data_IF_653879609713
#
_entry.id   IF_653879609713
#
_cell.length_a   1.000
_cell.length_b   1.000
_cell.length_c   1.000
_cell.angle_alpha   90.00
_cell.angle_beta   90.00
_cell.angle_gamma   90.00
#
_symmetry.space_group_name_H-M   'P 1'
#
loop_
_entity.id
_entity.type
_entity.pdbx_description
1 polymer ?
#
# COMPACT_ATOMS: atom_id res chain seq x y z
N UNK A 1 -19.18 10.84 10.39
CA UNK A 1 -19.22 11.29 11.88
C UNK A 1 -19.40 10.09 12.57
N UNK A 2 -18.58 10.17 13.25
CA UNK A 2 -18.68 9.17 13.96
C UNK A 2 -19.70 9.02 15.06
N UNK A 3 -19.96 8.08 16.03
CA UNK A 3 -21.03 7.72 17.23
C UNK A 3 -21.33 8.85 17.87
N UNK A 4 -20.09 9.49 18.07
CA UNK A 4 -20.01 11.01 18.98
C UNK A 4 -20.00 12.30 18.49
N UNK A 5 -20.60 11.96 17.33
CA UNK A 5 -21.03 13.40 16.33
C UNK A 5 -19.70 14.12 15.59
N UNK A 6 -18.57 13.68 15.66
CA UNK A 6 -17.12 14.17 15.49
C UNK A 6 -16.77 14.04 13.43
N UNK A 7 -16.11 14.51 12.78
CA UNK A 7 -15.97 14.26 11.98
C UNK A 7 -14.56 13.49 11.84
N UNK A 8 -15.15 12.29 11.09
CA UNK A 8 -14.17 11.31 10.85
C UNK A 8 -12.93 11.04 10.08
N UNK A 9 -11.95 10.85 9.97
CA UNK A 9 -10.97 11.16 9.03
C UNK A 9 -11.18 10.24 7.52
N UNK A 10 -10.70 10.94 6.33
CA UNK A 10 -10.64 9.84 5.19
C UNK A 10 -9.82 9.08 5.49
N UNK A 11 -9.81 7.46 5.08
CA UNK A 11 -8.48 7.05 4.55
C UNK A 11 -8.88 6.46 2.88
N UNK A 12 -7.31 6.66 2.81
CA UNK A 12 -7.37 6.20 1.39
C UNK A 12 -7.80 4.69 1.04
N UNK A 13 -8.85 3.63 0.59
CA UNK A 13 -8.90 2.55 0.58
C UNK A 13 -8.05 1.72 -0.30
N UNK A 14 -6.96 2.18 -1.55
CA UNK A 14 -6.18 1.68 -1.63
C UNK A 14 -4.80 1.77 -0.86
N UNK A 15 -4.65 2.97 -0.60
CA UNK A 15 -3.43 2.93 0.47
C UNK A 15 -3.51 2.59 1.78
N UNK A 16 -4.52 2.56 2.37
CA UNK A 16 -4.66 3.00 4.05
C UNK A 16 -4.11 3.52 4.79
N UNK A 17 -4.04 5.11 3.87
CA UNK A 17 -3.25 6.08 4.88
C UNK A 17 -4.57 6.92 5.22
N UNK A 18 -4.18 8.06 6.12
CA UNK A 18 -5.02 9.30 6.40
C UNK A 18 -5.14 10.09 5.26
N UNK A 19 -5.58 10.25 4.53
CA UNK A 19 -6.07 11.18 3.70
C UNK A 19 -6.02 12.91 4.51
N UNK A 20 -4.40 13.76 3.81
CA UNK A 20 -4.44 14.73 4.11
C UNK A 20 -4.89 15.87 3.06
N UNK A 21 -5.11 17.37 3.50
CA UNK A 21 -5.41 18.59 2.48
C UNK A 21 -3.88 19.22 2.21
N UNK A 22 -4.21 19.98 1.15
CA UNK A 22 -2.37 20.65 0.27
C UNK A 22 -1.79 21.37 1.70
N UNK A 23 -2.31 21.92 2.68
CA UNK A 23 -1.44 22.28 3.66
C UNK A 23 -1.21 21.27 5.10
N UNK A 24 -1.41 20.04 4.58
CA UNK A 24 -1.23 18.85 5.56
C UNK A 24 -2.13 18.78 6.84
N UNK A 25 -3.25 19.61 6.97
CA UNK A 25 -4.56 19.03 8.10
C UNK A 25 -4.74 17.77 7.27
N UNK A 26 -5.45 17.02 8.45
CA UNK A 26 -6.58 15.60 8.29
C UNK A 26 -7.47 16.23 7.35
N UNK A 27 -7.84 14.99 6.67
CA UNK A 27 -9.26 15.50 5.96
C UNK A 27 -9.87 14.64 6.16
N UNK A 28 -11.11 15.41 6.30
CA UNK A 28 -12.15 14.89 6.81
C UNK A 28 -13.93 14.65 5.86
N UNK A 29 -13.54 15.68 4.42
CA UNK A 29 -14.40 15.88 3.18
C UNK A 29 -14.05 15.95 2.04
N UNK A 30 -14.36 15.37 1.30
CA UNK A 30 -14.12 14.71 -0.05
C UNK A 30 -14.85 15.05 -1.29
N UNK A 31 -14.98 16.20 -2.42
CA UNK A 31 -15.43 15.95 -3.25
C UNK A 31 -15.13 14.35 -3.92
N UNK A 32 -16.62 14.06 -4.40
CA UNK A 32 -17.08 12.52 -5.23
C UNK A 32 -17.50 13.08 -6.57
N UNK A 33 -16.82 12.13 -7.59
CA UNK A 33 -17.17 12.61 -8.89
C UNK A 33 -17.96 11.59 -9.21
N UNK A 34 -19.34 11.99 -9.96
CA UNK A 34 -20.10 11.02 -10.53
C UNK A 34 -18.84 10.13 -11.83
N UNK A 35 -19.33 8.78 -11.65
CA UNK A 35 -18.96 8.20 -12.94
C UNK A 35 -19.65 8.20 -14.12
N UNK A 36 -19.65 7.78 -15.78
CA UNK A 36 -19.68 7.90 -16.63
C UNK A 36 -21.39 7.15 -17.09
N UNK A 37 -21.49 6.94 -16.04
CA UNK A 37 -22.96 6.41 -15.41
C UNK A 37 -23.97 7.26 -14.45
N UNK A 38 -23.15 8.45 -14.03
CA UNK A 38 -24.07 8.91 -13.31
C UNK A 38 -23.95 8.72 -11.89
N UNK A 39 -23.01 7.86 -11.57
CA UNK A 39 -23.09 6.98 -10.16
C UNK A 39 -21.52 7.53 -9.49
N UNK A 40 -21.90 8.00 -8.21
CA UNK A 40 -20.47 8.18 -7.32
C UNK A 40 -20.25 6.73 -6.68
N UNK A 41 -19.19 6.64 -6.13
CA UNK A 41 -19.10 5.29 -5.37
C UNK A 41 -17.95 5.90 -4.64
N UNK A 42 -17.75 5.34 -3.21
CA UNK A 42 -16.47 5.21 -2.30
C UNK A 42 -16.88 4.36 -1.16
N UNK A 43 -15.56 4.44 -0.77
CA UNK A 43 -15.48 2.67 0.24
C UNK A 43 -14.49 3.90 1.55
N UNK A 44 -14.25 3.13 2.87
CA UNK A 44 -13.76 3.32 3.96
C UNK A 44 -13.39 2.04 4.42
N UNK A 45 -12.14 2.21 5.03
CA UNK A 45 -11.58 1.02 5.72
C UNK A 45 -11.97 1.07 7.46
N UNK A 46 -12.77 0.76 7.82
CA UNK A 46 -13.48 0.78 9.45
C UNK A 46 -13.16 -0.22 10.53
N UNK A 47 -11.47 -0.61 9.93
CA UNK A 47 -10.68 -1.62 11.03
C UNK A 47 -11.16 -1.06 12.56
N UNK A 48 -10.56 0.09 12.63
CA UNK A 48 -10.65 0.97 14.08
C UNK A 48 -11.91 1.63 13.94
N UNK A 49 -12.93 1.23 13.41
CA UNK A 49 -13.93 1.97 13.67
C UNK A 49 -15.25 1.02 15.00
N UNK A 50 -15.46 2.07 16.02
CA UNK A 50 -16.86 1.29 16.93
C UNK A 50 -17.94 1.31 16.76
N UNK A 51 -18.24 0.44 17.90
CA UNK A 51 -19.78 0.33 17.59
C UNK A 51 -20.20 1.74 17.47
N UNK A 52 -21.89 1.51 17.25
CA UNK A 52 -22.79 3.11 17.14
C UNK A 52 -23.32 3.15 15.38
N UNK A 53 -23.80 4.49 15.72
CA UNK A 53 -24.84 5.17 14.43
C UNK A 53 -23.36 6.14 13.56
N UNK A 54 -22.95 5.81 12.95
CA UNK A 54 -22.46 6.38 11.81
C UNK A 54 -22.99 7.15 11.07
N UNK A 55 -22.96 8.45 10.36
CA UNK A 55 -23.32 9.42 9.72
C UNK A 55 -22.42 9.48 8.57
N UNK A 56 -23.12 9.38 7.12
CA UNK A 56 -22.71 10.32 6.15
C UNK A 56 -22.78 11.57 5.61
N UNK A 57 -22.53 12.99 5.71
CA UNK A 57 -23.15 14.21 5.01
C UNK A 57 -22.96 14.15 3.35
N UNK A 58 -23.43 14.60 2.53
CA UNK A 58 -23.37 14.73 1.43
C UNK A 58 -23.82 15.92 1.00
N UNK A 59 -22.92 16.80 0.37
CA UNK A 59 -23.47 17.95 -0.31
C UNK A 59 -23.51 17.95 -1.94
N UNK A 60 -24.96 18.01 -2.47
CA UNK A 60 -25.39 17.94 -3.91
C UNK A 60 -26.35 19.47 -4.36
N UNK A 61 -25.65 20.38 -5.24
CA UNK A 61 -26.02 21.06 -6.08
C UNK A 61 -27.06 22.58 -4.63
N UNK A 62 -26.14 22.34 -3.33
CA UNK A 62 -26.40 23.59 -2.22
C UNK A 62 -27.65 22.49 -1.26
N UNK A 63 -28.12 21.89 -1.82
CA UNK A 63 -28.59 20.25 -0.24
C UNK A 63 -27.81 19.52 0.14
N UNK A 64 -27.89 19.15 1.52
CA UNK A 64 -27.09 18.77 2.34
C UNK A 64 -27.82 17.44 2.78
N UNK A 65 -27.37 16.17 2.56
CA UNK A 65 -28.18 14.80 3.08
C UNK A 65 -27.33 14.29 4.08
N UNK A 66 -27.90 13.90 5.09
CA UNK A 66 -27.30 13.34 6.09
C UNK A 66 -27.72 11.50 5.70
N UNK A 67 -27.26 10.64 5.58
CA UNK A 67 -27.41 9.16 5.58
C UNK A 67 -26.86 8.26 6.64
N UNK A 68 -27.42 8.20 7.98
CA UNK A 68 -26.83 7.20 9.06
C UNK A 68 -26.91 5.47 8.57
N UNK A 69 -25.82 4.52 9.10
CA UNK A 69 -26.18 3.60 9.22
C UNK A 69 -25.37 3.01 10.49
N UNK A 70 -25.88 2.03 11.09
CA UNK A 70 -25.11 1.08 12.31
C UNK A 70 -24.17 0.46 11.87
N UNK A 71 -23.43 0.52 12.82
CA UNK A 71 -21.87 -0.44 12.74
C UNK A 71 -22.43 -1.23 14.03
N UNK A 72 -22.41 -2.60 14.28
CA UNK A 72 -22.48 -3.58 15.43
C UNK A 72 -20.96 -4.82 15.40
N UNK A 73 -20.90 -4.36 16.74
CA UNK A 73 -20.04 -5.40 17.50
C UNK A 73 -20.16 -6.80 16.84
N UNK A 74 -19.82 -7.96 16.28
CA UNK A 74 -20.24 -9.08 16.64
C UNK A 74 -19.71 -9.40 17.87
N UNK A 75 -21.05 -10.28 18.24
CA UNK A 75 -21.40 -10.94 19.61
C UNK A 75 -20.31 -12.50 19.45
N UNK A 76 -19.38 -12.23 20.05
CA UNK A 76 -18.41 -13.53 20.62
C UNK A 76 -18.99 -14.38 21.38
N UNK A 77 -19.01 -14.93 22.09
CA UNK A 77 -19.88 -16.28 22.91
C UNK A 77 -18.88 -15.96 24.15
N UNK A 78 -19.38 -16.20 25.11
CA UNK A 78 -18.85 -15.68 26.55
C UNK A 78 -17.46 -15.56 26.99
N UNK A 79 -16.89 -14.33 26.44
CA UNK A 79 -15.74 -14.40 26.84
C UNK A 79 -15.19 -14.23 28.33
N UNK A 80 -14.18 -15.64 28.66
CA UNK A 80 -13.35 -15.83 29.98
C UNK A 80 -12.61 -14.47 30.34
N UNK A 81 -12.57 -13.28 30.93
CA UNK A 81 -11.65 -12.91 31.05
C UNK A 81 -10.35 -13.84 31.82
N UNK A 82 -9.23 -13.23 31.30
CA UNK A 82 -8.20 -13.47 32.27
C UNK A 82 -6.85 -11.94 32.47
N UNK A 83 -6.25 -12.02 33.29
CA UNK A 83 -5.28 -10.68 33.80
C UNK A 83 -4.14 -11.37 33.17
N UNK A 84 -3.21 -10.68 32.56
CA UNK A 84 -2.31 -11.19 31.72
C UNK A 84 -1.54 -9.47 32.42
N UNK A 85 -0.98 -8.95 33.45
CA UNK A 85 -0.90 -7.46 33.50
C UNK A 85 -1.77 -6.61 33.08
N UNK A 86 -2.22 -6.67 31.99
CA UNK A 86 -3.72 -5.95 31.64
C UNK A 86 -5.26 -7.13 31.80
N UNK A 87 -6.17 -6.62 31.74
CA UNK A 87 -7.39 -7.44 31.53
C UNK A 87 -7.16 -7.73 30.10
N UNK A 88 -7.68 -9.07 29.25
CA UNK A 88 -8.36 -9.68 28.60
C UNK A 88 -9.50 -10.44 28.09
N UNK A 89 -9.87 -10.26 27.16
CA UNK A 89 -10.76 -11.20 27.03
C UNK A 89 -10.14 -12.63 26.16
N UNK A 90 -11.30 -13.55 26.37
CA UNK A 90 -10.80 -14.74 25.74
C UNK A 90 -12.04 -15.32 24.88
N UNK A 91 -11.27 -15.14 23.12
CA UNK A 91 -12.08 -15.90 21.78
C UNK A 91 -11.42 -17.28 21.86
N UNK A 92 -12.11 -17.90 22.40
CA UNK A 92 -12.02 -19.27 21.97
C UNK A 92 -12.60 -19.58 20.46
N UNK A 93 -11.49 -19.54 19.44
CA UNK A 93 -11.88 -19.96 18.07
C UNK A 93 -11.56 -21.15 17.47
N UNK A 94 -11.66 -21.91 15.78
CA UNK A 94 -11.32 -22.75 15.51
C UNK A 94 -9.87 -23.71 15.55
N UNK A 95 -8.90 -22.88 15.72
CA UNK A 95 -7.45 -23.28 15.00
C UNK A 95 -6.44 -22.49 16.80
N UNK A 96 -6.71 -21.54 17.08
CA UNK A 96 -6.41 -20.70 17.91
C UNK A 96 -6.95 -19.97 19.05
N UNK A 97 -6.52 -19.88 20.14
CA UNK A 97 -7.44 -18.87 21.16
C UNK A 97 -6.73 -17.15 20.65
N UNK A 98 -7.73 -16.66 20.77
CA UNK A 98 -7.22 -14.88 20.63
C UNK A 98 -7.43 -14.69 22.06
N UNK A 99 -6.75 -13.46 22.59
CA UNK A 99 -6.99 -13.32 24.16
C UNK A 99 -6.95 -11.33 23.34
N UNK A 100 -7.74 -10.49 23.97
CA UNK A 100 -8.02 -9.06 23.60
C UNK A 100 -8.62 -8.51 24.43
N UNK A 101 -7.52 -7.11 24.74
CA UNK A 101 -8.06 -6.04 25.60
C UNK A 101 -9.21 -4.98 24.88
N UNK A 102 -9.82 -4.46 26.13
CA UNK A 102 -11.14 -3.87 26.21
C UNK A 102 -10.05 -2.71 24.81
N UNK A 103 -11.58 -2.58 23.47
CA UNK A 103 -11.04 -1.27 22.76
C UNK A 103 -10.57 -2.39 21.37
N UNK A 104 -10.25 -3.32 21.63
CA UNK A 104 -10.22 -4.34 20.31
C UNK A 104 -11.12 -4.57 19.75
N UNK A 105 -12.21 -4.18 18.80
CA UNK A 105 -13.26 -4.71 17.88
C UNK A 105 -12.97 -5.63 17.69
N UNK A 106 -13.94 -6.40 17.98
CA UNK A 106 -14.48 -8.39 17.68
C UNK A 106 -14.44 -8.62 16.52
N UNK A 107 -14.61 -7.85 15.43
CA UNK A 107 -14.50 -8.12 13.84
C UNK A 107 -12.95 -8.35 13.80
N UNK A 108 -12.08 -7.68 14.21
CA UNK A 108 -10.82 -7.71 13.96
C UNK A 108 -10.55 -8.78 14.86
N UNK A 109 -10.88 -9.31 16.15
CA UNK A 109 -10.67 -10.59 16.41
C UNK A 109 -10.67 -11.97 15.89
N UNK A 110 -11.61 -12.03 15.27
CA UNK A 110 -12.35 -13.09 14.16
C UNK A 110 -11.35 -12.94 12.71
N UNK A 111 -11.17 -11.80 12.21
CA UNK A 111 -10.22 -11.48 11.12
C UNK A 111 -9.07 -12.18 11.59
N UNK A 112 -8.38 -11.88 12.51
CA UNK A 112 -7.08 -12.32 12.65
C UNK A 112 -7.06 -13.31 13.01
N UNK A 113 -7.64 -13.94 13.55
CA UNK A 113 -7.76 -15.88 13.29
C UNK A 113 -7.62 -16.25 11.94
N UNK A 114 -8.23 -15.74 10.77
CA UNK A 114 -8.68 -16.43 9.73
C UNK A 114 -7.31 -16.29 9.11
N UNK A 115 -6.92 -14.88 9.27
CA UNK A 115 -5.28 -14.60 8.50
C UNK A 115 -4.22 -15.64 9.01
N UNK A 116 -4.41 -15.84 10.25
CA UNK A 116 -3.22 -16.96 11.04
C UNK A 116 -3.67 -17.61 9.85
N UNK A 117 -4.73 -18.89 10.45
CA UNK A 117 -4.96 -19.69 9.50
C UNK A 117 -4.72 -19.90 8.01
N UNK A 118 -4.92 -18.65 7.16
CA UNK A 118 -4.47 -18.52 5.78
C UNK A 118 -2.85 -18.59 5.47
N UNK A 119 -2.02 -17.47 6.94
CA UNK A 119 -1.06 -17.73 6.74
C UNK A 119 -0.21 -19.02 6.59
N UNK A 120 -0.45 -19.74 7.79
CA UNK A 120 -0.23 -20.76 8.45
C UNK A 120 -0.10 -22.13 7.11
N UNK A 121 -1.45 -22.01 6.72
CA UNK A 121 -1.54 -22.81 5.09
C UNK A 121 -0.60 -22.60 3.63
N UNK A 122 -0.29 -21.23 3.51
CA UNK A 122 0.44 -20.69 2.92
C UNK A 122 2.09 -21.05 3.13
N UNK A 123 2.33 -20.40 4.47
CA UNK A 123 3.75 -20.81 4.32
C UNK A 123 4.34 -22.15 4.11
N UNK A 124 3.27 -23.26 4.55
CA UNK A 124 3.72 -24.74 4.47
C UNK A 124 4.07 -24.65 3.25
N UNK A 125 2.83 -24.56 2.21
CA UNK A 125 3.28 -24.24 0.63
C UNK A 125 4.70 -23.46 -0.33
N UNK A 126 4.56 -22.86 0.29
CA UNK A 126 5.49 -21.98 -0.34
C UNK A 126 7.15 -22.37 0.02
N UNK A 127 6.97 -22.08 1.66
CA UNK A 127 8.42 -22.69 2.40
C UNK A 127 8.60 -23.97 2.40
N UNK A 128 7.31 -25.09 2.71
CA UNK A 128 7.46 -26.12 3.11
C UNK A 128 7.90 -26.12 4.81
N UNK A 129 8.09 -25.25 5.18
CA UNK A 129 7.87 -24.70 6.71
C UNK A 129 6.89 -24.85 6.95
N UNK A 130 6.22 -25.80 8.20
CA UNK A 130 4.90 -25.79 8.91
C UNK A 130 5.62 -25.54 10.30
N UNK A 131 4.82 -24.39 11.24
CA UNK A 131 4.77 -24.69 12.51
C UNK A 131 4.45 -26.07 13.39
N UNK A 132 4.81 -26.61 14.51
CA UNK A 132 4.35 -27.67 15.54
C UNK A 132 2.88 -27.44 15.66
N UNK A 133 2.74 -26.21 15.59
CA UNK A 133 1.45 -26.02 16.68
C UNK A 133 0.77 -24.35 16.31
N UNK A 134 -0.38 -23.94 15.92
CA UNK A 134 -0.98 -22.76 15.72
C UNK A 134 -0.71 -21.88 16.92
N UNK A 135 0.02 -20.64 16.95
CA UNK A 135 -0.06 -19.53 18.54
C UNK A 135 -1.21 -19.56 18.60
N UNK A 136 -1.23 -19.00 20.03
CA UNK A 136 -2.07 -18.08 20.95
C UNK A 136 -1.75 -16.85 20.37
N UNK A 137 -2.78 -15.95 20.17
CA UNK A 137 -2.60 -14.68 19.75
C UNK A 137 -2.89 -13.34 21.05
N UNK A 138 -2.11 -12.63 21.42
CA UNK A 138 -2.23 -11.50 22.85
C UNK A 138 -2.54 -10.20 22.08
N UNK A 139 -3.68 -9.73 22.12
CA UNK A 139 -3.77 -8.26 20.93
C UNK A 139 -4.25 -7.13 22.29
N UNK A 140 -3.38 -6.31 22.25
CA UNK A 140 -3.34 -4.78 23.07
C UNK A 140 -3.89 -3.86 22.11
N UNK A 141 -5.23 -3.22 22.64
CA UNK A 141 -5.96 -2.11 21.84
C UNK A 141 -4.94 -1.03 21.21
N UNK A 142 -3.84 -0.74 22.33
CA UNK A 142 -3.03 0.04 21.79
C UNK A 142 -1.56 0.15 22.33
N UNK A 143 -0.64 1.33 22.04
CA UNK A 143 1.12 0.71 22.42
C UNK A 143 1.09 1.09 23.74
N UNK A 144 0.50 1.34 24.72
CA UNK A 144 0.45 1.79 26.52
C UNK A 144 0.23 0.33 26.60
N UNK A 145 -0.74 -0.51 26.26
CA UNK A 145 -1.56 -1.29 27.20
C UNK A 145 -0.23 -3.02 26.30
N UNK A 146 0.04 -2.65 25.23
CA UNK A 146 0.76 -4.11 24.66
C UNK A 146 2.68 -3.47 25.23
N UNK A 147 2.90 -2.19 25.84
CA UNK A 147 3.83 -2.59 26.50
C UNK A 147 3.52 -2.74 28.26
N UNK A 148 2.66 -3.17 28.41
CA UNK A 148 1.94 -3.10 30.38
C UNK A 148 2.01 -4.82 29.97
N UNK A 149 1.44 -5.24 28.56
CA UNK A 149 1.39 -7.06 28.45
C UNK A 149 2.56 -6.79 28.16
N UNK A 150 3.63 -6.45 27.67
CA UNK A 150 4.70 -7.05 26.86
C UNK A 150 5.77 -7.21 27.88
N UNK A 151 5.46 -6.28 29.20
CA UNK A 151 6.28 -6.52 30.24
C UNK A 151 5.68 -7.54 31.38
N UNK A 152 4.78 -7.71 31.59
CA UNK A 152 4.00 -8.59 32.45
C UNK A 152 3.89 -10.25 31.91
N UNK A 153 4.32 -10.62 30.07
CA UNK A 153 5.65 -11.24 29.55
C UNK A 153 6.47 -12.01 29.83
N UNK A 154 7.31 -11.00 30.57
CA UNK A 154 8.97 -10.83 30.46
C UNK A 154 9.56 -10.82 29.46
N UNK A 155 8.91 -9.94 28.05
CA UNK A 155 9.48 -8.95 27.40
C UNK A 155 9.51 -7.61 27.34
N UNK A 156 11.03 -6.91 27.10
CA UNK A 156 11.20 -5.39 27.05
C UNK A 156 11.19 -5.38 25.47
N UNK A 157 9.40 -4.07 25.56
CA UNK A 157 9.55 -3.63 23.71
C UNK A 157 9.76 -2.24 23.86
N UNK A 158 10.82 -2.43 22.54
CA UNK A 158 11.31 -0.55 22.16
C UNK A 158 10.21 0.15 21.42
N UNK A 159 10.37 -0.24 19.93
CA UNK A 159 9.99 0.27 18.96
C UNK A 159 8.95 -0.74 18.03
N UNK A 160 8.97 -2.21 18.27
CA UNK A 160 8.72 -3.37 17.95
C UNK A 160 6.75 -3.38 17.95
N UNK A 161 6.60 -3.44 17.09
CA UNK A 161 4.51 -3.33 16.77
C UNK A 161 3.96 -5.40 17.24
N UNK A 162 4.93 -5.96 17.26
CA UNK A 162 5.09 -7.28 17.68
C UNK A 162 6.13 -7.90 18.18
N UNK A 163 5.57 -9.11 18.76
CA UNK A 163 6.72 -9.83 19.21
C UNK A 163 5.99 -11.79 19.22
N UNK A 164 7.02 -12.33 18.55
CA UNK A 164 6.57 -13.64 19.15
C UNK A 164 7.56 -14.35 20.34
N UNK A 165 6.68 -14.71 21.58
CA UNK A 165 7.18 -15.72 22.33
C UNK A 165 7.03 -16.92 22.20
N UNK A 166 8.33 -17.60 22.35
CA UNK A 166 8.27 -18.86 22.04
C UNK A 166 7.77 -20.27 23.19
N UNK A 167 8.45 -20.00 24.82
CA UNK A 167 8.34 -20.91 25.34
C UNK A 167 7.77 -20.15 26.85
N UNK A 168 7.57 -20.95 27.70
CA UNK A 168 7.17 -20.49 29.14
C UNK A 168 6.03 -20.05 29.22
N UNK A 169 5.48 -19.46 30.17
CA UNK A 169 3.80 -19.02 30.72
C UNK A 169 3.44 -18.12 29.49
N UNK A 170 2.63 -19.00 28.42
CA UNK A 170 1.96 -18.54 27.34
C UNK A 170 2.78 -18.17 26.53
N UNK A 171 2.94 -18.81 25.66
CA UNK A 171 3.80 -18.96 24.11
C UNK A 171 2.84 -18.77 23.01
N UNK A 172 3.40 -17.30 21.89
CA UNK A 172 2.38 -16.99 21.48
C UNK A 172 2.95 -15.80 20.40
N UNK A 173 2.03 -15.39 19.77
CA UNK A 173 2.22 -13.75 19.32
C UNK A 173 1.99 -12.35 19.98
N UNK A 174 2.31 -11.81 20.30
CA UNK A 174 1.77 -10.50 20.90
C UNK A 174 1.93 -8.92 20.06
N UNK A 175 0.81 -8.41 19.73
CA UNK A 175 1.15 -7.49 19.49
C UNK A 175 0.30 -6.03 19.71
N UNK A 176 0.36 -5.06 19.06
CA UNK A 176 -0.89 -3.78 19.00
C UNK A 176 -1.65 -4.09 18.10
N UNK A 177 -3.29 -3.61 18.27
CA UNK A 177 -3.87 -3.21 17.15
C UNK A 177 -4.24 -1.91 16.42
N UNK A 178 -3.92 -0.97 17.18
CA UNK A 178 -4.17 0.77 16.83
C UNK A 178 -3.50 1.16 15.61
N UNK A 179 -3.37 -0.12 14.24
CA UNK A 179 -3.28 -0.08 12.83
C UNK A 179 -4.13 0.20 12.13
N UNK A 180 -4.09 0.27 10.95
CA UNK A 180 -5.11 0.03 9.65
C UNK A 180 -4.77 -1.65 9.31
N UNK A 181 -5.64 -2.06 8.77
CA UNK A 181 -6.00 -3.30 8.51
C UNK A 181 -4.65 -4.57 7.79
N UNK A 182 -4.28 -3.60 7.18
CA UNK A 182 -2.97 -4.07 5.95
C UNK A 182 -1.76 -4.46 7.20
N UNK A 183 -1.66 -3.35 7.82
CA UNK A 183 -0.50 -3.50 9.25
C UNK A 183 -0.63 -4.54 9.93
N UNK A 184 -1.70 -4.40 10.31
CA UNK A 184 -2.05 -5.59 11.65
C UNK A 184 -1.72 -6.70 10.68
N UNK A 185 -2.47 -7.19 9.28
CA UNK A 185 -2.23 -8.04 9.13
C UNK A 185 -0.41 -8.86 8.55
N UNK A 186 -0.13 -8.15 8.00
CA UNK A 186 1.55 -8.23 7.78
C UNK A 186 1.98 -8.33 9.28
N UNK A 187 1.98 -7.57 10.43
CA UNK A 187 2.45 -7.63 11.74
C UNK A 187 2.05 -9.31 12.25
N UNK A 188 1.06 -9.57 12.18
CA UNK A 188 0.36 -11.48 12.55
C UNK A 188 1.80 -11.97 11.53
N UNK A 189 1.45 -11.56 10.10
CA UNK A 189 2.44 -12.66 9.02
C UNK A 189 4.12 -12.71 9.71
N UNK A 190 4.34 -11.36 10.01
CA UNK A 190 5.77 -11.70 10.56
C UNK A 190 6.25 -12.09 11.52
N UNK A 191 5.36 -11.83 13.11
CA UNK A 191 5.53 -12.87 13.95
C UNK A 191 5.30 -14.54 13.76
N UNK A 192 4.48 -15.11 12.68
CA UNK A 192 4.09 -15.62 12.40
C UNK A 192 5.48 -16.24 12.15
N UNK A 193 6.21 -16.25 10.96
CA UNK A 193 7.36 -16.41 10.22
C UNK A 193 8.45 -16.86 10.96
N UNK A 194 8.53 -15.55 12.28
CA UNK A 194 9.40 -15.64 13.11
C UNK A 194 9.46 -17.16 14.16
N UNK A 195 8.12 -17.79 14.31
CA UNK A 195 7.87 -18.62 15.16
C UNK A 195 8.59 -19.85 14.46
N UNK A 196 7.91 -19.73 13.03
CA UNK A 196 8.33 -21.37 12.47
C UNK A 196 9.51 -20.70 12.16
N UNK A 197 10.48 -19.95 12.17
CA UNK A 197 11.96 -19.97 11.70
C UNK A 197 12.70 -20.49 13.51
N UNK A 198 12.37 -20.35 14.06
CA UNK A 198 12.42 -20.71 16.06
C UNK A 198 12.57 -22.30 15.90
N UNK A 199 11.44 -23.01 15.32
CA UNK A 199 10.99 -23.91 15.31
C UNK A 199 12.28 -24.72 14.33
N UNK A 200 12.28 -24.24 13.41
CA UNK A 200 13.04 -25.03 12.30
C UNK A 200 14.80 -24.37 12.11
N UNK A 201 14.97 -23.97 12.87
CA UNK A 201 16.44 -23.25 13.47
C UNK A 201 16.77 -24.18 14.90
N UNK A 202 15.78 -25.15 15.13
CA UNK A 202 16.15 -25.89 16.58
C UNK A 202 16.77 -24.61 17.45
N UNK A 203 16.03 -23.43 17.66
CA UNK A 203 16.39 -21.84 18.14
C UNK A 203 17.94 -22.01 18.37
N UNK A 204 18.79 -22.47 17.51
CA UNK A 204 20.26 -21.55 17.21
C UNK A 204 20.02 -19.96 16.64
N UNK A 205 20.92 -19.69 17.02
CA UNK A 205 21.12 -17.92 16.62
C UNK A 205 21.59 -18.26 15.14
N UNK A 206 20.32 -17.24 14.57
CA UNK A 206 20.22 -17.31 13.02
C UNK A 206 21.14 -15.93 12.96
N UNK A 207 21.78 -15.41 11.95
CA UNK A 207 21.74 -13.78 11.90
C UNK A 207 20.77 -12.98 11.18
N UNK A 208 20.60 -11.78 11.85
CA UNK A 208 19.53 -10.75 12.30
C UNK A 208 18.60 -10.57 11.03
N UNK A 209 19.28 -10.46 9.96
CA UNK A 209 19.39 -10.09 8.41
C UNK A 209 18.45 -11.26 7.94
N UNK A 210 19.19 -12.39 8.18
CA UNK A 210 18.50 -13.67 7.54
C UNK A 210 16.77 -13.64 8.11
N UNK A 211 17.07 -13.73 9.41
CA UNK A 211 16.13 -14.04 10.27
C UNK A 211 14.11 -12.74 10.35
N UNK A 212 15.01 -11.43 9.99
CA UNK A 212 14.09 -10.45 9.75
C UNK A 212 13.93 -10.35 7.94
N UNK A 213 14.66 -10.23 7.36
CA UNK A 213 14.82 -10.42 5.97
C UNK A 213 14.19 -11.62 5.11
N UNK A 214 13.88 -12.58 5.84
CA UNK A 214 12.99 -13.82 5.58
C UNK A 214 11.51 -13.70 6.18
N UNK A 215 11.63 -13.25 7.20
CA UNK A 215 10.04 -12.98 7.91
C UNK A 215 9.38 -11.72 7.11
N UNK A 216 10.31 -10.38 6.47
CA UNK A 216 9.81 -9.74 5.68
C UNK A 216 9.59 -10.06 4.27
N UNK A 217 10.38 -10.97 3.76
CA UNK A 217 9.81 -11.46 2.46
C UNK A 217 9.12 -12.38 2.54
N UNK A 218 8.22 -13.23 3.17
CA UNK A 218 6.81 -13.97 3.32
C UNK A 218 6.23 -12.87 3.44
N UNK A 219 6.17 -12.18 4.64
CA UNK A 219 5.25 -10.77 4.93
C UNK A 219 4.65 -10.37 3.30
N UNK A 220 5.85 -9.88 2.66
CA UNK A 220 5.41 -9.27 1.10
C UNK A 220 5.01 -10.28 0.60
N UNK A 221 5.48 -11.96 0.49
CA UNK A 221 4.98 -12.45 -0.63
C UNK A 221 3.68 -12.92 -0.64
N UNK A 222 3.51 -13.06 0.67
CA UNK A 222 1.60 -13.49 1.35
C UNK A 222 0.55 -12.17 1.18
N UNK A 223 1.11 -11.12 1.12
CA UNK A 223 -0.05 -10.15 1.38
C UNK A 223 -0.15 -9.05 -0.06
N UNK A 224 0.77 -9.68 -1.31
CA UNK A 224 0.40 -9.75 -2.29
C UNK A 224 -0.66 -10.72 -3.10
N UNK A 225 -0.49 -11.69 -2.80
CA UNK A 225 -1.57 -12.90 -2.75
C UNK A 225 -3.23 -12.48 -2.02
N UNK A 226 -2.62 -11.10 -1.16
CA UNK A 226 -3.63 -11.42 0.19
C UNK A 226 -4.72 -10.14 -0.32
N UNK A 227 -5.33 -9.36 0.47
CA UNK A 227 -6.91 -8.60 0.08
C UNK A 227 -6.52 -7.14 -0.38
N UNK A 228 -5.36 -7.10 -0.32
CA UNK A 228 -4.70 -5.34 -0.35
C UNK A 228 -2.97 -5.68 -0.97
N UNK A 229 -2.80 -6.28 -2.24
CA UNK A 229 -1.77 -6.43 -3.10
C UNK A 229 -1.41 -4.86 -3.29
N UNK A 230 -2.08 -3.74 -3.70
CA UNK A 230 -0.99 -2.25 -3.71
C UNK A 230 -0.20 -1.94 -2.83
N UNK A 231 -0.75 -1.45 -1.64
CA UNK A 231 0.15 -0.86 -0.35
C UNK A 231 1.41 -1.87 -0.26
N UNK A 232 0.90 -3.11 -0.20
CA UNK A 232 2.20 -4.17 0.06
C UNK A 232 3.70 -3.82 -1.23
N UNK A 233 3.12 -3.58 -2.14
CA UNK A 233 3.41 -3.48 -3.33
C UNK A 233 4.31 -2.12 -3.59
N UNK A 234 3.73 -0.86 -2.82
CA UNK A 234 4.28 0.52 -2.42
C UNK A 234 5.72 0.09 -1.21
N UNK A 235 5.41 -0.80 -0.63
CA UNK A 235 6.39 -0.70 0.84
C UNK A 235 7.46 -1.67 -0.08
N UNK A 236 7.32 -2.52 -1.19
CA UNK A 236 8.35 -3.47 -1.43
C UNK A 236 9.17 -2.18 -2.78
N UNK A 237 8.33 -1.10 -3.04
CA UNK A 237 9.22 -0.22 -4.33
C UNK A 237 9.95 0.55 -2.94
N UNK A 238 9.17 1.13 -2.10
CA UNK A 238 10.44 1.64 -1.04
C UNK A 238 11.66 1.28 -0.52
N UNK A 239 11.14 0.18 -0.27
CA UNK A 239 12.55 -0.73 0.42
C UNK A 239 13.30 -0.93 -0.64
N UNK A 240 13.16 -1.64 -2.15
CA UNK A 240 13.97 -1.80 -3.28
C UNK A 240 14.98 -0.16 -3.46
N UNK A 241 14.00 0.79 -3.39
CA UNK A 241 14.63 2.42 -3.74
C UNK A 241 15.23 3.16 -2.38
N UNK A 242 15.23 2.50 -0.75
CA UNK A 242 16.26 2.90 -0.36
C UNK A 242 17.78 2.06 -0.29
N UNK A 243 17.48 0.76 -0.34
CA UNK A 243 18.72 -0.28 -0.73
C UNK A 243 19.50 -0.03 -2.01
N UNK A 244 18.70 0.57 -2.81
CA UNK A 244 19.41 0.71 -3.93
C UNK A 244 20.01 2.62 -3.88
N UNK A 245 19.24 3.51 -3.67
CA UNK A 245 19.73 4.35 -3.37
C UNK A 245 21.30 4.26 -2.31
N UNK A 246 21.23 3.50 -1.56
CA UNK A 246 22.31 3.15 0.38
C UNK A 246 23.21 2.24 -0.77
N UNK A 247 23.39 1.76 -2.22
CA UNK A 247 23.90 0.91 -2.69
C UNK A 247 25.15 2.27 -3.50
N UNK A 248 24.71 2.75 -4.31
CA UNK A 248 25.41 3.93 -5.12
C UNK A 248 25.43 4.99 -4.30
N UNK A 249 25.54 4.99 -3.22
CA UNK A 249 25.69 6.76 -2.60
C UNK A 249 27.06 5.77 -1.18
N UNK A 250 27.24 4.47 -1.55
CA UNK A 250 28.14 3.11 -0.90
C UNK A 250 27.65 3.71 0.88
N UNK A 251 26.29 3.43 1.27
CA UNK A 251 25.82 4.23 2.45
C UNK A 251 25.28 3.09 3.33
N UNK A 252 25.20 1.57 2.36
CA UNK A 252 24.53 0.42 3.14
C UNK A 252 25.16 0.29 3.88
N UNK A 253 24.50 -0.66 5.56
CA UNK A 253 24.80 -0.98 6.41
C UNK A 253 25.87 -2.05 6.38
N UNK A 254 25.38 -3.09 5.48
CA UNK A 254 26.19 -4.16 4.69
C UNK A 254 25.95 -5.45 6.07
N UNK A 255 25.51 -6.68 5.46
CA UNK A 255 25.10 -8.00 6.08
C UNK A 255 25.73 -8.45 6.96
N UNK A 256 27.05 -8.17 7.11
CA UNK A 256 28.01 -8.02 8.25
C UNK A 256 27.54 -7.50 9.72
N UNK A 257 27.56 -5.96 9.16
CA UNK A 257 27.03 -5.31 10.60
C UNK A 257 25.42 -5.78 10.56
N UNK A 258 25.01 -6.18 10.27
CA UNK A 258 23.46 -6.72 10.86
C UNK A 258 23.35 -8.18 10.94
N UNK A 259 24.56 -8.86 11.17
CA UNK A 259 24.20 -10.74 11.48
C UNK A 259 23.89 -10.51 12.94
N UNK A 260 24.19 -9.52 13.82
CA UNK A 260 24.49 -9.42 15.47
C UNK A 260 23.08 -9.13 16.02
N UNK A 261 22.12 -10.00 16.74
CA UNK A 261 20.61 -9.65 17.02
C UNK A 261 20.90 -7.87 18.18
N UNK A 262 22.08 -8.03 18.88
CA UNK A 262 22.72 -7.39 19.90
C UNK A 262 22.36 -5.79 19.57
N UNK A 263 23.36 -5.96 17.94
CA UNK A 263 23.59 -4.57 17.33
C UNK A 263 21.68 -4.24 16.58
N UNK A 264 21.50 -4.94 16.10
CA UNK A 264 19.92 -4.62 15.34
C UNK A 264 18.99 -4.22 16.57
N UNK A 265 18.82 -4.69 17.64
CA UNK A 265 18.06 -4.04 18.32
C UNK A 265 18.62 -2.60 19.18
N UNK A 266 20.04 -2.32 19.18
CA UNK A 266 20.58 -1.06 19.02
C UNK A 266 20.12 -0.12 18.61
N UNK A 267 19.64 -0.12 17.34
CA UNK A 267 19.51 0.76 16.54
C UNK A 267 18.36 1.51 16.66
N UNK A 268 18.30 2.94 17.19
CA UNK A 268 17.58 3.77 17.24
C UNK A 268 16.72 5.30 16.46
N UNK A 269 18.12 5.12 14.99
CA UNK A 269 17.51 6.14 14.08
C UNK A 269 16.32 5.60 13.14
N UNK A 270 15.30 6.12 13.02
CA UNK A 270 14.41 5.76 11.80
C UNK A 270 14.98 5.24 10.98
N UNK A 271 15.65 6.35 10.20
CA UNK A 271 15.90 6.32 8.81
C UNK A 271 17.08 4.73 9.00
N UNK A 272 17.72 4.83 9.62
CA UNK A 272 18.51 3.38 9.90
C UNK A 272 17.70 2.22 10.08
N UNK A 273 17.00 2.38 11.19
CA UNK A 273 15.81 1.20 11.14
C UNK A 273 14.89 0.50 10.04
N UNK A 274 14.71 1.67 8.84
CA UNK A 274 13.68 1.47 8.16
C UNK A 274 15.09 0.87 6.73
N UNK A 275 16.43 1.65 7.17
CA UNK A 275 17.30 0.83 6.09
C UNK A 275 17.92 -0.82 6.64
N UNK A 276 17.69 -1.07 7.48
CA UNK A 276 18.25 -2.38 7.85
C UNK A 276 17.46 -3.27 7.41
N UNK A 277 16.18 -2.71 8.00
CA UNK A 277 14.74 -4.23 7.55
C UNK A 277 14.83 -3.95 5.96
N UNK A 278 15.06 -3.21 5.28
CA UNK A 278 15.11 -3.31 3.68
C UNK A 278 16.58 -3.95 3.02
N UNK A 279 17.61 -3.54 3.70
CA UNK A 279 18.31 -4.10 3.25
C UNK A 279 18.77 -5.91 3.28
N UNK A 280 17.72 -6.46 4.98
CA UNK A 280 17.64 -7.43 5.42
C UNK A 280 16.70 -8.48 4.48
N UNK A 281 15.85 -7.61 4.01
CA UNK A 281 14.75 -7.97 2.68
C UNK A 281 15.32 -8.39 1.42
N UNK A 282 15.51 -6.88 1.42
CA UNK A 282 16.64 -7.09 -0.38
C UNK A 282 17.59 -8.13 -0.42
N UNK A 283 18.64 -8.78 0.34
CA UNK A 283 19.64 -9.30 0.84
C UNK A 283 18.56 -11.06 0.50
N UNK A 284 17.57 -11.14 1.20
CA UNK A 284 16.49 -12.52 1.02
C UNK A 284 15.89 -12.55 -0.04
N UNK A 285 15.88 -11.52 -0.86
CA UNK A 285 14.90 -11.36 -2.44
C UNK A 285 15.67 -11.71 -3.23
N UNK A 286 17.03 -11.09 -3.25
CA UNK A 286 18.56 -11.51 -3.94
C UNK A 286 18.82 -12.89 -4.17
N UNK A 287 18.53 -13.42 -2.91
CA UNK A 287 19.07 -15.29 -2.56
C UNK A 287 18.23 -15.66 -2.68
N UNK A 288 16.87 -15.35 -3.10
CA UNK A 288 15.59 -16.23 -3.56
C UNK A 288 15.19 -16.12 -5.02
N UNK A 289 15.64 -14.86 -5.49
CA UNK A 289 15.63 -14.67 -6.93
C UNK A 289 16.32 -15.36 -7.85
N UNK A 290 17.77 -15.67 -7.15
CA UNK A 290 18.67 -16.10 -8.13
C UNK A 290 19.16 -17.52 -7.91
N UNK A 291 18.85 -17.82 -6.68
CA UNK A 291 19.42 -19.26 -6.00
C UNK A 291 18.46 -20.15 -5.94
N UNK A 292 17.23 -19.45 -5.59
CA UNK A 292 15.57 -20.64 -5.89
C UNK A 292 14.52 -20.18 -4.66
N UNK A 293 13.94 -20.05 -4.92
CA UNK A 293 12.50 -19.06 -3.72
C UNK A 293 12.60 -20.08 -2.58
N UNK A 294 13.21 -21.17 -2.27
CA UNK A 294 13.84 -21.76 -1.03
C UNK A 294 14.98 -21.59 -0.32
N UNK A 295 15.91 -21.07 -1.25
CA UNK A 295 17.22 -20.42 -0.88
C UNK A 295 17.23 -20.25 0.61
N UNK A 296 16.85 -18.99 1.10
CA UNK A 296 16.85 -18.66 2.88
C UNK A 296 16.57 -19.77 3.40
N UNK A 297 15.40 -20.21 2.98
CA UNK A 297 14.52 -21.17 4.42
C UNK A 297 15.82 -22.83 4.15
N UNK A 298 16.59 -23.25 3.11
CA UNK A 298 17.45 -24.09 2.91
C UNK A 298 18.69 -23.50 3.71
N UNK A 299 19.19 -22.63 3.58
CA UNK A 299 20.01 -21.80 4.37
C UNK A 299 19.90 -21.73 5.78
N UNK A 300 18.61 -21.51 6.56
CA UNK A 300 18.20 -21.61 7.96
C UNK A 300 18.17 -22.97 8.01
N UNK A 301 18.21 -23.98 7.31
CA UNK A 301 17.83 -25.21 8.14
C UNK A 301 19.43 -26.12 8.46
N UNK A 302 20.07 -25.38 7.06
CA UNK A 302 21.62 -25.38 7.50
C UNK A 302 22.36 -25.08 9.15
N UNK A 303 21.58 -24.03 9.17
CA UNK A 303 22.32 -23.64 10.55
C UNK A 303 21.86 -24.45 11.97
N UNK A 304 20.46 -24.92 11.62
CA UNK A 304 19.76 -25.99 12.27
C UNK A 304 20.46 -26.93 12.68
N UNK A 305 21.23 -27.19 11.33
CA UNK A 305 22.52 -28.67 12.01
C UNK A 305 23.66 -28.05 12.63
N UNK A 306 23.92 -26.52 12.50
CA UNK A 306 25.22 -26.45 13.51
C UNK A 306 26.40 -25.97 12.03
N UNK A 307 25.70 -25.70 10.59
CA UNK A 307 26.39 -24.87 9.97
C UNK A 307 26.54 -23.98 9.83
N UNK A 308 27.79 -23.33 9.42
CA UNK A 308 27.97 -21.87 9.91
C UNK A 308 27.19 -21.19 8.62
N UNK A 309 27.05 -19.76 8.90
CA UNK A 309 26.45 -19.00 7.50
C UNK A 309 27.12 -18.89 6.56
N UNK A 310 28.30 -18.78 6.83
CA UNK A 310 29.92 -19.07 5.70
C UNK A 310 29.68 -20.47 4.80
N UNK A 311 29.27 -21.21 5.50
CA UNK A 311 29.41 -22.52 4.88
C UNK A 311 28.20 -22.63 4.81
N UNK A 312 26.69 -22.38 4.92
CA UNK A 312 25.56 -22.32 4.64
C UNK A 312 25.14 -21.88 3.56
N UNK A 313 25.67 -20.44 3.33
CA UNK A 313 25.69 -19.68 1.87
C UNK A 313 26.32 -20.51 1.21
N UNK A 314 27.65 -21.07 1.18
CA UNK A 314 28.45 -21.43 0.10
C UNK A 314 27.89 -22.95 -0.33
N UNK A 315 27.90 -23.24 0.73
CA UNK A 315 26.82 -25.32 0.14
C UNK A 315 25.06 -24.82 -0.69
N UNK A 316 24.29 -24.05 -0.55
CA UNK A 316 23.26 -23.45 -1.43
C UNK A 316 23.47 -22.35 -2.32
N UNK A 317 24.54 -21.86 -2.38
CA UNK A 317 24.81 -20.57 -3.71
C UNK A 317 26.09 -21.01 -4.73
N UNK A 318 26.74 -21.95 -3.94
CA UNK A 318 28.15 -22.59 -4.27
C UNK A 318 29.32 -21.02 -4.51
N UNK A 319 29.02 -20.12 -4.23
CA UNK A 319 29.87 -18.83 -4.06
C UNK A 319 30.25 -18.84 -2.74
N UNK A 320 31.64 -18.20 -2.32
CA UNK A 320 31.57 -18.01 -0.88
C UNK A 320 30.59 -16.40 -0.29
N UNK A 321 30.42 -16.57 1.21
CA UNK A 321 29.88 -15.14 1.63
C UNK A 321 30.25 -13.79 1.31
N UNK A 322 31.52 -13.55 1.22
CA UNK A 322 32.18 -12.62 0.67
C UNK A 322 31.77 -12.20 -0.56
N UNK A 323 32.10 -12.92 -1.63
CA UNK A 323 31.34 -13.55 -3.16
C UNK A 323 29.77 -12.89 -3.07
N UNK A 324 29.29 -13.50 -2.34
CA UNK A 324 27.61 -13.27 -1.94
C UNK A 324 27.49 -11.93 -1.66
N UNK A 325 27.64 -11.59 -1.11
CA UNK A 325 27.71 -10.02 -0.54
C UNK A 325 28.50 -8.97 -1.42
N UNK A 326 29.53 -9.09 -2.04
CA UNK A 326 29.63 -8.37 -3.00
C UNK A 326 29.11 -7.93 -4.22
N UNK A 327 28.27 -9.59 -4.84
CA UNK A 327 27.11 -9.61 -5.82
C UNK A 327 26.26 -9.18 -5.85
N UNK A 328 25.42 -9.17 -4.14
CA UNK A 328 24.30 -8.66 -3.70
C UNK A 328 24.10 -7.10 -3.70
N UNK A 329 25.47 -6.59 -3.65
CA UNK A 329 25.47 -4.94 -3.88
C UNK A 329 25.51 -4.71 -5.37
N UNK A 330 26.29 -5.56 -6.28
CA UNK A 330 25.82 -4.73 -7.36
C UNK A 330 24.53 -5.22 -8.27
N UNK A 331 23.79 -6.45 -7.62
CA UNK A 331 22.47 -6.60 -8.08
C UNK A 331 21.88 -5.75 -7.62
N UNK A 332 21.59 -4.79 -6.23
CA UNK A 332 20.97 -4.17 -6.00
C UNK A 332 21.07 -2.60 -6.69
N UNK A 333 22.35 -2.28 -7.17
CA UNK A 333 22.57 -0.81 -7.96
C UNK A 333 22.09 -0.95 -9.40
N UNK A 334 21.74 -2.22 -9.44
CA UNK A 334 21.21 -2.68 -11.07
C UNK A 334 19.71 -3.37 -11.17
N UNK A 335 19.18 -3.29 -10.13
CA UNK A 335 17.86 -3.69 -9.94
C UNK A 335 17.11 -3.19 -10.69
N UNK A 336 16.07 -3.66 -11.43
CA UNK A 336 15.45 -2.81 -11.97
C UNK A 336 13.87 -4.31 -12.31
N UNK A 337 12.67 -3.39 -12.01
CA UNK A 337 11.63 -4.12 -11.64
C UNK A 337 10.28 -3.73 -13.35
N UNK A 338 10.73 -4.56 -14.29
CA UNK A 338 10.16 -4.43 -15.23
C UNK A 338 8.52 -3.76 -15.29
N UNK A 339 7.84 -4.13 -14.89
CA UNK A 339 6.66 -3.67 -14.67
C UNK A 339 6.35 -2.42 -14.07
N UNK A 340 6.99 -2.18 -13.14
CA UNK A 340 7.25 -0.75 -12.76
C UNK A 340 7.63 0.14 -13.61
N UNK A 341 8.39 0.12 -14.50
CA UNK A 341 9.98 0.78 -15.27
C UNK A 341 8.13 0.60 -16.95
N UNK A 342 7.52 0.03 -17.08
CA UNK A 342 6.21 0.03 -18.04
C UNK A 342 5.33 1.16 -17.30
N UNK A 343 5.02 1.04 -16.22
CA UNK A 343 4.09 1.87 -15.97
C UNK A 343 4.54 3.18 -15.76
N UNK A 344 5.81 3.43 -15.27
CA UNK A 344 6.35 4.54 -15.24
C UNK A 344 6.51 5.51 -16.81
N UNK A 345 6.44 4.57 -17.58
CA UNK A 345 6.55 4.78 -19.17
C UNK A 345 5.31 5.29 -19.72
N UNK A 346 4.04 4.61 -19.04
CA UNK A 346 2.79 4.50 -19.79
C UNK A 346 2.31 6.03 -18.97
N UNK A 347 3.00 6.00 -17.75
CA UNK A 347 2.37 7.25 -16.78
C UNK A 347 2.59 8.41 -17.26
N UNK A 348 4.02 8.13 -17.60
CA UNK A 348 4.82 9.62 -17.78
C UNK A 348 4.25 10.25 -19.14
N UNK A 349 4.15 9.30 -20.53
CA UNK A 349 3.27 9.77 -21.81
C UNK A 349 1.59 10.61 -21.55
N UNK A 350 1.23 9.64 -20.51
CA UNK A 350 -0.52 9.96 -19.93
C UNK A 350 -0.25 11.33 -19.84
N UNK A 351 0.89 12.00 -18.65
CA UNK A 351 0.92 12.72 -17.74
C UNK A 351 1.75 14.25 -19.00
N UNK A 352 2.09 13.61 -19.75
CA UNK A 352 2.72 14.72 -20.61
C UNK A 352 1.33 15.59 -21.77
N UNK A 353 0.52 14.11 -21.82
CA UNK A 353 -0.78 14.14 -23.19
C UNK A 353 -1.99 15.26 -21.85
N UNK A 354 -2.05 14.73 -20.55
CA UNK A 354 -3.16 15.41 -20.26
C UNK A 354 -2.53 17.00 -19.91
N UNK A 355 -1.14 17.06 -19.32
CA UNK A 355 -0.63 18.36 -19.43
C UNK A 355 -0.82 19.26 -21.03
N UNK A 356 -1.31 18.88 -21.65
CA UNK A 356 -1.44 19.28 -23.14
C UNK A 356 -3.14 20.30 -22.90
N UNK A 357 -3.58 19.81 -22.35
CA UNK A 357 -5.29 20.33 -21.79
C UNK A 357 -5.26 21.25 -21.30
N UNK A 358 -4.21 21.86 -20.54
CA UNK A 358 -3.84 23.59 -20.07
C UNK A 358 -3.17 24.60 -21.28
N UNK A 359 -2.92 23.56 -22.51
CA UNK A 359 -2.20 24.81 -23.56
C UNK A 359 -3.12 25.05 -24.32
N UNK A 360 -4.09 23.48 -24.60
CA UNK A 360 -5.28 23.50 -25.42
C UNK A 360 -6.36 24.86 -24.53
N UNK A 361 -6.61 24.54 -23.45
CA UNK A 361 -7.77 25.77 -22.76
C UNK A 361 -6.79 26.79 -22.88
N UNK A 362 -5.51 26.95 -22.41
CA UNK A 362 -4.80 28.71 -22.73
C UNK A 362 -5.26 29.34 -24.23
N UNK A 363 -4.99 28.52 -25.68
CA UNK A 363 -5.43 28.66 -26.75
C UNK A 363 -6.46 28.96 -26.77
N UNK A 364 -7.69 28.37 -26.17
CA UNK A 364 -9.00 28.80 -26.59
C UNK A 364 -9.32 29.74 -25.40
N UNK A 365 -8.36 30.34 -24.48
CA UNK A 365 -9.22 31.28 -23.36
C UNK A 365 -8.72 32.31 -24.50
N UNK A 366 -7.61 32.86 -24.81
CA UNK A 366 -7.03 33.97 -25.75
C UNK A 366 -7.73 34.12 -27.14
N UNK A 367 -7.99 33.18 -27.36
CA UNK A 367 -9.17 32.86 -28.53
C UNK A 367 -10.23 33.97 -28.46
N UNK A 368 -11.17 33.72 -27.29
CA UNK A 368 -12.56 34.25 -26.76
C UNK A 368 -11.81 35.69 -26.22
N UNK A 369 -10.62 36.22 -25.96
CA UNK A 369 -10.78 37.87 -25.73
C UNK A 369 -10.54 38.12 -26.81
N UNK A 370 -10.13 37.81 -28.06
CA UNK A 370 -9.43 38.63 -29.35
C UNK A 370 -10.91 38.73 -29.27
N UNK A 371 -11.76 40.16 -29.40
CA UNK A 371 -12.70 40.72 -30.22
C UNK A 371 -13.29 40.93 -31.84
N UNK A 372 -12.99 39.63 -32.26
CA UNK A 372 -13.22 39.64 -33.19
C UNK A 372 -14.28 39.07 -33.68
N UNK A 373 -14.90 39.29 -35.18
CA UNK A 373 -15.92 38.93 -35.85
C UNK A 373 -15.65 37.36 -36.10
N UNK A 374 -17.32 36.52 -36.36
CA UNK A 374 -17.18 35.07 -36.46
C UNK A 374 -16.40 34.44 -36.89
N UNK A 375 -16.21 35.08 -38.47
CA UNK A 375 -15.83 34.20 -39.42
C UNK A 375 -14.19 34.24 -39.52
N UNK A 376 -13.38 35.35 -38.50
CA UNK A 376 -12.03 35.24 -38.28
C UNK A 376 -11.68 34.20 -37.11
N UNK A 377 -12.89 33.55 -36.04
CA UNK A 377 -12.57 33.32 -35.05
C UNK A 377 -12.49 31.56 -36.02
N UNK A 378 -13.07 31.28 -37.26
CA UNK A 378 -13.27 30.03 -37.51
C UNK A 378 -12.13 28.93 -37.54
N UNK A 379 -10.84 29.55 -37.80
CA UNK A 379 -9.69 29.13 -38.33
C UNK A 379 -9.00 28.80 -36.82
N UNK A 380 -9.25 29.38 -36.15
CA UNK A 380 -8.86 29.51 -34.41
C UNK A 380 -9.37 27.90 -34.01
N UNK A 381 -10.93 27.86 -34.25
CA UNK A 381 -11.65 27.16 -33.52
C UNK A 381 -11.23 25.51 -34.49
N UNK A 382 -11.35 25.58 -35.46
CA UNK A 382 -10.84 24.61 -36.33
C UNK A 382 -9.36 24.03 -35.33
N UNK A 383 -8.43 24.38 -35.82
CA UNK A 383 -6.98 24.10 -34.88
C UNK A 383 -7.15 23.97 -33.40
N UNK A 384 -8.02 24.52 -32.50
CA UNK A 384 -8.18 23.54 -31.16
C UNK A 384 -9.04 22.40 -31.42
N UNK A 385 -9.96 21.94 -32.26
CA UNK A 385 -10.69 20.44 -32.81
C UNK A 385 -9.53 19.67 -33.38
N UNK A 386 -8.61 20.44 -33.68
CA UNK A 386 -7.74 19.58 -34.86
C UNK A 386 -6.58 19.28 -33.50
N UNK A 387 -6.31 20.08 -32.88
CA UNK A 387 -5.31 19.86 -31.58
C UNK A 387 -5.71 18.45 -30.82
N UNK A 388 -6.72 18.88 -30.00
CA UNK A 388 -7.65 18.03 -29.48
C UNK A 388 -8.10 16.48 -29.95
N UNK A 389 -8.31 16.49 -31.50
CA UNK A 389 -8.40 15.50 -32.12
C UNK A 389 -6.78 14.26 -32.16
N UNK A 390 -5.46 15.54 -32.18
CA UNK A 390 -4.31 14.43 -31.58
C UNK A 390 -4.05 14.15 -30.71
N UNK A 391 -4.43 14.51 -30.07
CA UNK A 391 -4.19 14.11 -28.14
C UNK A 391 -4.92 12.91 -28.40
N UNK A 392 -5.92 12.84 -28.53
CA UNK A 392 -7.26 11.63 -28.98
C UNK A 392 -6.10 10.29 -29.54
N UNK A 393 -5.83 11.20 -30.94
CA UNK A 393 -5.38 9.89 -31.88
C UNK A 393 -3.56 9.48 -30.95
N UNK A 394 -2.82 10.51 -30.13
CA UNK A 394 -1.73 9.58 -29.43
C UNK A 394 -2.04 8.96 -28.53
N UNK A 395 -3.14 9.02 -27.33
CA UNK A 395 -3.65 8.15 -26.86
C UNK A 395 -3.81 6.54 -27.24
N UNK A 396 -4.46 6.63 -28.55
CA UNK A 396 -4.95 5.33 -29.19
C UNK A 396 -3.96 4.76 -29.79
N UNK A 397 -2.93 5.35 -29.81
CA UNK A 397 -1.74 4.56 -30.21
C UNK A 397 -0.69 4.35 -29.17
N UNK A 398 -1.13 4.22 -28.01
CA UNK A 398 -0.61 4.10 -26.52
C UNK A 398 -1.18 2.70 -26.29
N UNK A 399 -0.39 1.86 -25.89
CA UNK A 399 -0.90 0.53 -25.30
C UNK A 399 -0.83 0.27 -24.03
N UNK A 400 -2.04 0.43 -23.13
CA UNK A 400 -2.06 0.37 -21.86
C UNK A 400 -1.53 -0.64 -20.95
N UNK A 401 -0.63 -1.05 -20.11
CA UNK A 401 -0.64 -2.28 -19.62
C UNK A 401 -1.68 -2.75 -19.18
N UNK A 402 -1.99 -4.04 -17.96
CA UNK A 402 -3.51 -4.18 -17.97
C UNK A 402 -3.96 -3.36 -16.80
N UNK A 403 -3.44 -3.25 -15.75
CA UNK A 403 -3.38 -2.16 -14.42
C UNK A 403 -3.58 -0.67 -14.56
N UNK A 404 -3.85 -0.21 -15.95
CA UNK A 404 -3.74 0.94 -16.38
C UNK A 404 -5.05 0.91 -17.24
N UNK A 405 -6.07 0.41 -17.91
CA UNK A 405 -6.35 -0.20 -18.94
C UNK A 405 -7.51 0.95 -18.80
N UNK A 406 -8.46 0.82 -17.25
CA UNK A 406 -9.61 1.82 -17.05
C UNK A 406 -8.99 3.35 -16.71
N UNK A 407 -7.74 3.56 -16.52
CA UNK A 407 -7.21 5.24 -16.02
C UNK A 407 -7.32 5.66 -18.15
N UNK A 408 -6.47 4.87 -18.76
CA UNK A 408 -6.33 4.97 -20.31
C UNK A 408 -7.92 5.44 -20.83
N UNK A 409 -8.85 4.55 -21.05
CA UNK A 409 -9.93 4.69 -21.02
C UNK A 409 -10.68 5.87 -20.68
N UNK A 410 -10.76 6.54 -18.90
CA UNK A 410 -11.13 7.69 -19.10
C UNK A 410 -10.36 8.95 -19.56
N UNK A 411 -9.62 8.79 -19.74
CA UNK A 411 -8.64 9.39 -20.32
C UNK A 411 -8.74 9.93 -21.74
N UNK A 412 -8.92 8.91 -22.44
CA UNK A 412 -9.50 8.91 -23.87
C UNK A 412 -11.48 9.21 -23.76
N UNK A 413 -11.81 8.79 -22.83
CA UNK A 413 -13.35 9.80 -22.81
C UNK A 413 -13.55 11.21 -22.40
N UNK A 414 -12.13 11.54 -21.43
CA UNK A 414 -12.02 12.71 -20.93
C UNK A 414 -11.87 13.57 -22.43
N UNK A 415 -10.45 13.35 -23.00
CA UNK A 415 -10.36 14.32 -24.40
C UNK A 415 -11.72 14.12 -25.16
N UNK A 416 -11.84 13.07 -25.77
CA UNK A 416 -13.44 12.83 -26.72
C UNK A 416 -14.44 13.70 -25.78
N UNK A 417 -14.46 14.10 -25.02
CA UNK A 417 -15.91 15.48 -24.29
C UNK A 417 -14.74 16.60 -24.57
N UNK A 418 -13.69 16.60 -24.34
CA UNK A 418 -12.82 18.19 -24.57
C UNK A 418 -13.20 18.63 -26.19
N UNK A 419 -12.76 17.49 -27.06
CA UNK A 419 -13.17 17.77 -28.32
C UNK A 419 -14.37 17.53 -28.98
N UNK A 420 -15.35 17.38 -28.16
CA UNK A 420 -16.82 17.30 -28.64
C UNK A 420 -17.20 19.05 -28.65
N UNK A 421 -16.91 19.59 -26.86
CA UNK A 421 -17.03 21.15 -26.80
C UNK A 421 -16.52 21.77 -27.90
N UNK A 422 -15.43 21.75 -27.76
CA UNK A 422 -14.73 22.86 -28.84
C UNK A 422 -15.36 22.22 -29.92
N UNK A 423 -16.17 21.07 -31.35
CA UNK A 423 -16.65 21.09 -32.16
C UNK A 423 -18.04 21.89 -31.92
N UNK A 424 -18.69 21.81 -30.64
CA UNK A 424 -20.32 22.97 -30.76
C UNK A 424 -19.53 24.17 -30.77
N UNK A 425 -18.97 24.84 -30.42
CA UNK A 425 -17.85 25.91 -30.09
C UNK A 425 -17.62 26.52 -31.95
N UNK A 426 -17.06 25.49 -32.37
CA UNK A 426 -16.71 25.97 -34.11
C UNK A 426 -17.96 25.91 -34.69
N UNK A 427 -19.12 25.02 -34.46
CA UNK A 427 -20.57 25.43 -35.19
C UNK A 427 -21.05 26.32 -34.66
N UNK A 428 -20.90 27.02 -33.52
CA UNK A 428 -21.19 28.22 -33.16
C UNK A 428 -20.46 29.36 -33.89
N UNK A 429 -19.36 29.25 -33.70
CA UNK A 429 -18.55 30.61 -34.84
C UNK A 429 -19.17 30.55 -36.34
N UNK A 430 -19.40 29.17 -37.10
CA UNK A 430 -19.73 28.91 -37.96
C UNK A 430 -21.17 29.64 -38.63
N UNK A 431 -22.06 29.09 -37.39
CA UNK A 431 -23.74 29.05 -37.88
C UNK A 431 -24.52 30.25 -37.51
N UNK A 432 -23.49 30.98 -35.96
CA UNK A 432 -24.25 31.54 -35.42
C UNK A 432 -25.59 31.29 -34.53
N UNK A 433 -25.55 29.99 -34.66
CA UNK A 433 -26.90 29.19 -33.79
C UNK A 433 -26.97 29.20 -32.63
N UNK A 434 -27.38 29.89 -31.89
CA UNK A 434 -27.31 29.37 -30.15
C UNK A 434 -27.65 27.99 -29.58
N UNK A 435 -27.69 27.34 -29.97
CA UNK A 435 -28.25 26.12 -29.39
C UNK A 435 -26.93 25.93 -29.16
N UNK A 436 -25.98 25.59 -30.34
CA UNK A 436 -24.72 24.59 -29.55
C UNK A 436 -24.02 25.58 -28.80
N UNK A 437 -23.90 27.26 -28.70
CA UNK A 437 -23.47 27.43 -27.41
C UNK A 437 -23.63 27.14 -26.04
N UNK A 438 -25.12 27.25 -26.20
CA UNK A 438 -25.77 26.53 -25.28
C UNK A 438 -25.45 24.96 -24.10
N UNK A 439 -25.38 24.23 -25.40
CA UNK A 439 -25.05 22.65 -24.81
C UNK A 439 -23.11 22.78 -25.27
N UNK A 440 -22.49 23.69 -25.57
CA UNK A 440 -21.00 23.56 -25.26
C UNK A 440 -20.68 24.20 -23.85
N UNK A 441 -21.34 25.06 -23.06
CA UNK A 441 -22.09 25.33 -21.92
C UNK A 441 -22.28 24.28 -20.71
N UNK A 442 -23.40 23.48 -21.62
CA UNK A 442 -23.40 22.57 -20.46
C UNK A 442 -22.72 20.78 -20.19
N UNK A 443 -21.43 21.52 -21.09
CA UNK A 443 -20.51 20.01 -21.13
C UNK A 443 -19.54 20.25 -19.78
N UNK A 444 -19.28 21.79 -19.73
CA UNK A 444 -18.28 22.22 -18.80
C UNK A 444 -18.22 21.48 -17.19
N UNK A 445 -19.24 21.40 -16.53
CA UNK A 445 -19.20 20.67 -15.28
C UNK A 445 -18.50 18.76 -15.62
N UNK A 446 -19.23 18.39 -16.44
CA UNK A 446 -18.74 17.38 -17.22
C UNK A 446 -16.97 17.06 -17.40
N UNK A 447 -17.25 17.98 -18.14
CA UNK A 447 -15.17 18.19 -18.80
C UNK A 447 -14.03 18.72 -16.92
N UNK A 448 -14.72 19.18 -16.60
CA UNK A 448 -13.70 19.83 -15.22
C UNK A 448 -14.35 18.65 -14.48
N UNK A 449 -15.25 17.95 -14.19
CA UNK A 449 -15.08 16.39 -13.69
C UNK A 449 -14.29 15.19 -13.50
N UNK A 450 -14.29 15.49 -15.14
CA UNK A 450 -13.56 14.23 -15.86
C UNK A 450 -12.05 14.58 -15.60
N UNK A 451 -11.74 16.10 -15.94
CA UNK A 451 -9.86 16.58 -15.89
C UNK A 451 -9.62 16.18 -14.99
N UNK A 452 -9.96 16.62 -13.31
CA UNK A 452 -9.97 16.13 -12.20
C UNK A 452 -9.72 15.23 -11.95
N UNK A 453 -10.76 14.00 -12.54
CA UNK A 453 -10.58 12.49 -12.28
C UNK A 453 -9.39 11.63 -12.86
N UNK A 454 -9.03 11.95 -13.93
CA UNK A 454 -7.90 11.58 -15.01
C UNK A 454 -6.95 12.05 -13.64
N UNK A 455 -6.53 13.76 -13.75
CA UNK A 455 -5.31 14.13 -12.97
C UNK A 455 -5.23 13.47 -11.49
N UNK A 456 -6.20 13.26 -10.57
CA UNK A 456 -6.54 12.45 -9.56
C UNK A 456 -5.72 11.01 -9.79
N UNK A 457 -6.50 10.45 -10.75
CA UNK A 457 -5.72 8.79 -11.04
C UNK A 457 -4.59 8.63 -11.12
N UNK A 458 -3.76 9.58 -12.21
CA UNK A 458 -2.83 9.75 -12.60
C UNK A 458 -1.50 9.44 -10.96
N UNK A 459 -2.24 10.84 -10.33
CA UNK A 459 -1.24 10.98 -9.14
C UNK A 459 -1.00 9.74 -7.99
N UNK A 460 -2.41 9.31 -7.83
CA UNK A 460 -2.76 8.29 -7.25
C UNK A 460 -1.85 6.95 -7.38
N UNK A 461 -1.88 6.59 -8.77
CA UNK A 461 -0.99 5.63 -9.79
C UNK A 461 0.85 5.93 -9.65
N UNK A 462 0.97 7.31 -9.35
CA UNK A 462 2.02 7.36 -9.14
C UNK A 462 2.79 7.43 -7.67
N UNK A 463 2.13 7.93 -6.77
CA UNK A 463 2.17 7.48 -5.50
C UNK A 463 2.17 5.99 -5.05
N UNK A 464 1.15 5.66 -5.82
CA UNK A 464 1.06 3.78 -4.92
C UNK A 464 2.10 2.53 -5.50
N UNK A 465 2.47 3.64 -6.85
CA UNK A 465 3.85 2.18 -7.46
C UNK A 465 5.22 3.32 -7.10
N UNK A 466 5.33 4.26 -6.58
CA UNK A 466 6.86 5.16 -6.08
C UNK A 466 7.62 6.02 -7.44
N UNK A 467 6.38 5.98 -8.38
CA UNK A 467 7.02 5.95 -9.63
C UNK A 467 7.95 7.74 -9.89
N UNK A 468 7.61 8.79 -8.49
CA UNK A 468 9.08 9.51 -8.89
C UNK A 468 10.57 9.39 -8.50
N UNK A 469 10.52 8.23 -7.88
CA UNK A 469 11.74 7.57 -7.51
C UNK A 469 12.43 7.23 -8.52
N UNK A 470 11.79 7.08 -9.93
CA UNK A 470 12.35 6.75 -10.79
C UNK A 470 12.88 7.67 -11.46
N UNK A 471 12.58 8.69 -11.32
CA UNK A 471 12.78 10.21 -12.35
C UNK A 471 14.04 10.82 -11.34
N UNK A 472 14.25 10.66 -10.19
CA UNK A 472 15.36 11.10 -9.97
C UNK A 472 16.59 9.95 -9.57
#
# INVERSE_FOLDING_TARGET
>A
MDPLGNESLWIDPDREVHLVNADGTPMSSRIIFADQTGKAKWSRIATLDHEGIWGIRMELLGDSIITNYNLLQMDLPDPVTENIGIELRRYQGSFSNIYYSAGVPTSLVVDLQYHLKWVVDQINVRSGLQSTKIPDIYLASNHDLFKELATASGVNIGFESGFYKKAGIRPGIYMRTDFLRTELLRVLTHEYVHLVIGEKSQERDIPSWLNEGTAQYYEYALNLDGIRPGITQLRMYHATDIVKSAASDASMIGLRNLENQSSWNSQTDPSRILLQYSEAYMAVQYLNDTYGEKSSTNIIQNIARGVSIFDAIQDETGISYHKFRDDFTNWIENFKNPEREELNKHISELKDITGQDEILFAKRSQEMQLNRDSRERISDKENLVNDATQLIQRLQRMKPPPSLIELHQDSLIYFSKVKDWLALELSYVSTTEGTFQVDANQMIPEIEARGTLVNRSIANIQSLHNLKALQD
#
